data_IF_169164678649
#
_entry.id   IF_169164678649
#
_cell.length_a   1.000
_cell.length_b   1.000
_cell.length_c   1.000
_cell.angle_alpha   90.00
_cell.angle_beta   90.00
_cell.angle_gamma   90.00
#
_symmetry.space_group_name_H-M   'P 1'
#
loop_
_entity.id
_entity.type
_entity.pdbx_description
1 polymer ?
#
# COMPACT_ATOMS: atom_id res chain seq x y z
N UNK A 1 20.92 -2.80 22.41
CA UNK A 1 19.43 -2.45 22.97
C UNK A 1 19.03 -1.52 21.65
N UNK A 2 19.68 -0.97 20.57
CA UNK A 2 19.37 -0.12 19.93
C UNK A 2 18.57 -0.91 18.41
N UNK A 3 19.50 -1.91 18.10
CA UNK A 3 18.90 -3.11 16.58
C UNK A 3 17.70 -3.82 17.34
N UNK A 4 17.38 -4.13 18.43
CA UNK A 4 16.18 -4.86 19.18
C UNK A 4 14.80 -4.12 18.53
N UNK A 5 15.04 -2.55 19.37
CA UNK A 5 14.03 -2.39 19.39
C UNK A 5 13.69 -1.60 18.21
N UNK A 6 14.45 -1.31 16.90
CA UNK A 6 13.99 -1.01 15.51
C UNK A 6 13.58 -2.14 15.05
N UNK A 7 14.01 -3.47 15.53
CA UNK A 7 13.20 -4.85 14.76
C UNK A 7 11.85 -4.72 15.31
N UNK A 8 11.51 -4.66 16.70
CA UNK A 8 10.34 -4.98 17.29
C UNK A 8 9.74 -3.82 16.62
N UNK A 9 9.97 -2.17 16.36
CA UNK A 9 8.96 -1.51 15.53
C UNK A 9 8.67 -2.02 14.91
N UNK A 10 9.74 -2.64 14.05
CA UNK A 10 9.48 -2.82 12.03
C UNK A 10 8.15 -3.92 12.48
N UNK A 11 8.64 -4.62 13.12
CA UNK A 11 7.09 -6.15 13.40
C UNK A 11 6.11 -5.37 14.11
N UNK A 12 6.30 -4.15 14.75
CA UNK A 12 4.56 -3.56 15.20
C UNK A 12 4.21 -3.23 14.49
N UNK A 13 4.73 -2.52 13.39
CA UNK A 13 4.14 -1.62 11.57
C UNK A 13 3.79 -2.66 10.74
N UNK A 14 4.36 -3.92 10.68
CA UNK A 14 3.58 -5.05 9.65
C UNK A 14 2.47 -5.43 10.53
N UNK A 15 2.26 -5.65 11.60
CA UNK A 15 0.89 -6.47 12.81
C UNK A 15 -0.24 -5.55 12.36
N UNK A 16 -0.22 -4.35 12.00
CA UNK A 16 -1.57 -3.45 11.98
C UNK A 16 -2.11 -3.51 11.25
N UNK A 17 -1.96 -4.80 9.81
CA UNK A 17 -2.99 -4.72 8.97
C UNK A 17 -3.88 -6.06 8.88
N UNK A 18 -4.77 -6.07 9.99
CA UNK A 18 -5.74 -6.77 10.07
C UNK A 18 -6.64 -6.46 11.31
N UNK A 19 -7.51 -5.71 11.07
CA UNK A 19 -8.64 -5.78 12.13
C UNK A 19 -9.81 -5.84 10.90
N UNK A 20 -10.81 -6.86 10.63
CA UNK A 20 -11.95 -7.06 10.17
C UNK A 20 -12.74 -5.89 10.87
N UNK A 21 -13.38 -4.96 10.48
CA UNK A 21 -14.18 -3.86 10.57
C UNK A 21 -15.93 -4.94 10.39
N UNK A 22 -15.77 -5.87 11.00
CA UNK A 22 -17.31 -6.67 12.11
C UNK A 22 -17.31 -6.67 13.16
N UNK A 23 -18.10 -6.38 13.77
CA UNK A 23 -18.59 -6.45 15.06
C UNK A 23 -17.79 -5.21 16.35
N UNK A 24 -18.86 -4.26 15.72
CA UNK A 24 -18.81 -4.19 16.96
C UNK A 24 -20.91 -3.49 17.72
N UNK A 25 -20.72 -4.43 18.09
CA UNK A 25 -22.56 -4.93 18.00
C UNK A 25 -22.80 -4.23 19.82
N UNK A 26 -23.76 -3.35 19.48
CA UNK A 26 -23.58 -2.40 21.27
C UNK A 26 -25.11 -1.56 21.48
N UNK A 27 -26.52 -2.80 21.46
CA UNK A 27 -27.74 -1.97 21.97
C UNK A 27 -28.50 -0.70 20.90
N UNK A 28 -29.20 -1.18 20.43
CA UNK A 28 -30.07 -0.66 19.71
C UNK A 28 -31.40 -0.33 20.58
N UNK A 29 -30.92 1.19 21.45
CA UNK A 29 -31.65 1.59 22.02
C UNK A 29 -32.98 2.42 21.11
N UNK A 30 -33.76 2.65 20.00
CA UNK A 30 -34.64 3.34 20.17
C UNK A 30 -35.00 4.74 21.12
N UNK A 31 -34.82 5.97 20.83
CA UNK A 31 -35.18 7.08 21.39
C UNK A 31 -35.52 8.06 20.61
N UNK A 32 -36.73 8.34 20.50
CA UNK A 32 -37.65 9.66 19.38
C UNK A 32 -37.30 10.99 19.79
N UNK A 33 -37.39 12.43 19.12
CA UNK A 33 -37.99 13.08 19.17
C UNK A 33 -36.94 14.27 20.69
N UNK A 34 -36.23 15.60 19.73
CA UNK A 34 -36.64 16.49 19.79
C UNK A 34 -36.14 18.17 19.10
N UNK A 35 -36.44 18.52 18.76
CA UNK A 35 -36.54 20.17 18.09
C UNK A 35 -36.50 20.87 18.93
N UNK A 36 -35.56 21.94 19.02
CA UNK A 36 -35.57 23.37 19.27
C UNK A 36 -34.38 24.18 19.44
N UNK A 37 -34.14 25.15 18.47
CA UNK A 37 -33.29 26.65 18.75
C UNK A 37 -31.73 26.69 19.79
N UNK A 38 -31.30 27.03 19.37
CA UNK A 38 -30.90 28.92 18.48
C UNK A 38 -29.55 29.22 18.98
N UNK A 39 -28.67 30.29 18.05
CA UNK A 39 -28.02 31.22 18.75
C UNK A 39 -26.65 30.52 18.72
N UNK A 40 -25.55 31.50 18.15
CA UNK A 40 -24.47 32.00 18.38
C UNK A 40 -22.99 30.78 18.77
N UNK A 41 -21.93 31.42 17.83
CA UNK A 41 -21.34 32.19 17.27
C UNK A 41 -20.26 32.05 16.46
N UNK A 42 -19.89 33.10 15.48
CA UNK A 42 -18.70 32.39 14.56
C UNK A 42 -16.96 32.04 14.87
N UNK A 43 -17.07 31.04 14.69
CA UNK A 43 -15.83 29.84 14.49
C UNK A 43 -15.69 29.30 13.39
N UNK A 44 -14.96 29.11 13.24
CA UNK A 44 -14.14 28.65 11.79
C UNK A 44 -15.09 27.37 11.36
N UNK A 45 -15.56 27.27 10.12
CA UNK A 45 -16.09 25.70 9.89
C UNK A 45 -14.44 25.06 9.41
N UNK A 46 -14.49 24.06 10.62
CA UNK A 46 -13.85 23.18 10.43
C UNK A 46 -14.89 22.06 9.62
N UNK A 47 -14.53 21.71 8.36
CA UNK A 47 -14.91 21.09 7.92
C UNK A 47 -14.76 19.48 8.18
N UNK A 48 -15.16 19.42 9.31
CA UNK A 48 -15.67 17.73 9.32
C UNK A 48 -16.05 16.77 8.04
N UNK A 49 -15.16 16.52 7.22
CA UNK A 49 -15.76 15.90 6.06
C UNK A 49 -16.28 14.43 6.47
N UNK A 50 -17.15 14.39 6.57
CA UNK A 50 -17.83 13.30 6.91
C UNK A 50 -17.79 12.33 5.38
N UNK A 51 -16.51 12.14 5.93
CA UNK A 51 -16.66 10.83 4.19
C UNK A 51 -17.60 9.67 4.13
N UNK A 52 -18.71 10.15 3.48
CA UNK A 52 -19.73 8.91 3.53
C UNK A 52 -18.53 7.58 3.77
N UNK A 53 -19.23 6.24 4.31
CA UNK A 53 -18.62 4.95 4.64
C UNK A 53 -18.82 4.02 3.21
N UNK A 54 -19.49 4.48 2.35
CA UNK A 54 -19.43 3.72 0.98
C UNK A 54 -18.62 3.65 -0.23
N UNK A 55 -17.98 5.21 -0.29
CA UNK A 55 -16.63 6.03 -1.15
C UNK A 55 -15.11 5.11 -0.42
N UNK A 56 -15.28 4.88 1.20
CA UNK A 56 -14.16 4.55 1.28
C UNK A 56 -14.07 2.85 1.04
N UNK A 57 -14.75 2.03 0.68
CA UNK A 57 -15.19 0.85 -0.04
C UNK A 57 -14.84 0.58 -1.37
N UNK A 58 -15.18 1.86 -2.42
CA UNK A 58 -14.51 1.30 -3.40
C UNK A 58 -13.14 1.78 -3.72
N UNK A 59 -13.01 2.56 -2.90
CA UNK A 59 -11.29 3.43 -3.05
C UNK A 59 -10.49 2.14 -2.58
N UNK A 60 -10.77 1.61 -1.55
CA UNK A 60 -10.10 0.60 -1.03
C UNK A 60 -9.79 -0.48 -1.89
N UNK A 61 -10.95 -0.66 -2.35
CA UNK A 61 -10.79 -2.25 -3.35
C UNK A 61 -10.49 -1.76 -4.65
N UNK A 62 -10.48 -0.57 -5.56
CA UNK A 62 -9.21 -0.16 -6.54
C UNK A 62 -8.07 0.13 -5.87
N UNK A 63 -7.72 0.49 -5.21
CA UNK A 63 -6.58 0.31 -4.67
C UNK A 63 -5.93 -0.90 -4.43
N UNK A 64 -6.18 -2.19 -3.59
CA UNK A 64 -5.93 -3.60 -3.85
C UNK A 64 -5.82 -4.18 -4.69
N UNK A 65 -6.28 -3.71 -6.21
CA UNK A 65 -7.12 -4.40 -7.21
C UNK A 65 -5.30 -3.81 -8.03
N UNK A 66 -5.50 -2.77 -8.10
CA UNK A 66 -4.43 -1.71 -9.01
C UNK A 66 -3.06 -2.74 -8.43
N UNK A 67 -3.24 -2.16 -6.82
CA UNK A 67 -1.95 -2.73 -6.62
C UNK A 67 -1.39 -4.37 -6.72
N UNK A 68 -1.91 -5.51 -7.09
CA UNK A 68 -2.28 -6.99 -7.65
C UNK A 68 -2.03 -6.77 -8.79
N UNK A 69 -2.11 -6.10 -9.37
CA UNK A 69 -1.84 -5.70 -11.45
C UNK A 69 -0.21 -4.87 -11.11
N UNK A 70 -0.16 -4.52 -10.24
CA UNK A 70 1.41 -3.63 -10.48
C UNK A 70 2.32 -4.87 -9.80
N UNK A 71 2.13 -5.32 -8.79
CA UNK A 71 3.02 -6.52 -8.49
C UNK A 71 2.72 -7.69 -9.63
N UNK A 72 2.01 -8.37 -9.96
CA UNK A 72 1.91 -9.18 -11.44
C UNK A 72 3.09 -8.43 -12.25
N UNK A 73 2.90 -7.61 -13.18
CA UNK A 73 3.40 -7.11 -14.24
C UNK A 73 5.22 -7.02 -13.31
N UNK A 74 5.30 -6.13 -12.32
CA UNK A 74 6.66 -6.42 -11.99
C UNK A 74 7.50 -7.45 -11.68
N UNK A 75 6.63 -8.35 -11.60
CA UNK A 75 7.20 -9.46 -10.61
C UNK A 75 7.32 -10.32 -12.03
N UNK A 76 6.97 -10.34 -13.13
CA UNK A 76 7.18 -10.97 -14.60
C UNK A 76 8.44 -10.61 -15.17
N UNK A 77 8.33 -9.08 -14.84
CA UNK A 77 9.16 -8.38 -15.89
C UNK A 77 10.92 -8.92 -15.16
N UNK A 78 11.02 -8.40 -14.05
CA UNK A 78 12.05 -9.01 -13.10
C UNK A 78 12.36 -10.66 -13.30
N UNK A 79 11.26 -11.42 -12.97
CA UNK A 79 11.78 -13.07 -13.56
C UNK A 79 12.30 -12.88 -14.94
N UNK A 80 11.77 -12.38 -15.70
CA UNK A 80 12.85 -12.52 -17.28
C UNK A 80 13.86 -12.12 -17.06
N UNK A 81 14.19 -10.44 -16.81
CA UNK A 81 15.49 -10.22 -16.47
C UNK A 81 16.71 -11.08 -15.92
N UNK A 82 16.16 -11.85 -14.37
CA UNK A 82 17.30 -12.61 -13.59
C UNK A 82 17.26 -13.83 -14.47
N UNK A 83 16.34 -14.20 -15.24
CA UNK A 83 16.46 -16.06 -16.08
C UNK A 83 17.38 -15.70 -17.12
N UNK A 84 17.01 -14.83 -18.05
CA UNK A 84 18.19 -14.30 -19.23
C UNK A 84 19.38 -13.86 -19.03
N UNK A 85 19.63 -13.28 -17.50
CA UNK A 85 20.47 -13.34 -17.02
C UNK A 85 21.63 -14.14 -16.73
N UNK A 86 20.71 -15.41 -16.20
CA UNK A 86 21.58 -16.33 -15.33
C UNK A 86 21.90 -17.11 -16.55
N UNK A 87 21.11 -17.41 -17.89
CA UNK A 87 21.69 -17.71 -18.78
C UNK A 87 22.87 -17.10 -19.79
N UNK A 88 22.93 -16.26 -19.34
CA UNK A 88 23.77 -15.41 -20.61
C UNK A 88 25.25 -15.08 -19.76
N UNK A 89 25.20 -15.63 -17.95
CA UNK A 89 26.28 -15.58 -17.48
C UNK A 89 26.80 -17.21 -17.38
N UNK A 90 25.76 -18.02 -17.64
CA UNK A 90 26.33 -19.27 -18.03
C UNK A 90 26.87 -20.15 -18.96
N UNK A 91 26.50 -19.26 -20.03
CA UNK A 91 27.25 -19.36 -21.44
C UNK A 91 28.45 -18.37 -21.63
N UNK A 92 28.65 -17.54 -21.40
CA UNK A 92 29.80 -16.67 -21.20
C UNK A 92 30.26 -16.26 -20.01
N UNK A 93 30.99 -16.67 -18.90
CA UNK A 93 31.35 -16.67 -18.05
C UNK A 93 32.15 -15.39 -17.84
N UNK A 94 33.34 -14.98 -19.00
CA UNK A 94 34.25 -13.88 -18.97
C UNK A 94 33.57 -12.56 -18.55
N UNK A 95 32.22 -12.89 -19.10
CA UNK A 95 31.32 -11.38 -18.80
C UNK A 95 30.59 -11.17 -18.43
N UNK A 96 30.08 -11.97 -17.37
CA UNK A 96 29.38 -12.75 -16.25
C UNK A 96 29.03 -11.15 -15.39
N UNK A 97 30.16 -10.65 -14.79
CA UNK A 97 30.19 -9.31 -14.04
C UNK A 97 29.55 -8.23 -14.58
N UNK A 98 29.68 -8.09 -16.36
CA UNK A 98 29.35 -6.76 -16.98
C UNK A 98 27.75 -7.22 -16.88
N UNK A 99 27.03 -8.90 -17.29
CA UNK A 99 26.11 -9.18 -17.30
C UNK A 99 25.11 -8.88 -16.04
N UNK A 100 25.90 -9.22 -14.60
CA UNK A 100 25.54 -8.83 -13.80
C UNK A 100 24.90 -7.31 -13.81
N UNK A 101 25.96 -6.59 -13.52
CA UNK A 101 25.13 -5.15 -13.39
C UNK A 101 24.44 -4.67 -14.17
N UNK A 102 24.11 -5.07 -15.30
CA UNK A 102 23.33 -4.87 -16.27
C UNK A 102 22.11 -5.36 -15.62
N UNK A 103 22.13 -6.37 -15.20
CA UNK A 103 20.88 -6.97 -14.36
C UNK A 103 20.65 -6.25 -13.50
N UNK A 104 20.88 -5.29 -12.51
CA UNK A 104 20.73 -5.26 -11.76
C UNK A 104 20.39 -3.89 -11.88
N UNK A 105 21.25 -2.90 -12.84
CA UNK A 105 20.08 -1.65 -13.28
C UNK A 105 19.17 -1.94 -13.50
N UNK A 106 18.73 -3.11 -14.38
CA UNK A 106 17.17 -3.64 -15.29
C UNK A 106 16.46 -3.20 -13.68
N UNK A 107 16.75 -3.94 -13.08
CA UNK A 107 16.27 -4.39 -11.59
C UNK A 107 15.92 -3.63 -11.25
N UNK A 108 16.69 -2.37 -10.57
CA UNK A 108 16.73 -0.93 -9.84
C UNK A 108 15.48 -0.68 -10.84
N UNK A 109 15.33 -0.14 -11.99
CA UNK A 109 15.05 0.55 -12.92
C UNK A 109 13.24 -0.04 -13.04
N UNK A 110 12.97 -1.05 -12.71
CA UNK A 110 11.74 -1.85 -12.69
C UNK A 110 10.96 -1.67 -11.20
N UNK A 111 12.32 -1.99 -10.44
CA UNK A 111 11.74 -2.25 -9.09
C UNK A 111 11.11 -0.15 -8.70
N UNK A 112 11.84 0.43 -9.25
CA UNK A 112 11.28 1.51 -9.07
C UNK A 112 9.97 2.15 -9.69
N UNK A 113 9.89 1.80 -11.25
CA UNK A 113 8.46 1.80 -11.78
C UNK A 113 7.46 1.60 -10.70
N UNK A 114 7.73 -0.02 -10.33
CA UNK A 114 6.75 -0.58 -9.80
C UNK A 114 6.33 0.32 -8.41
N UNK A 115 7.52 0.39 -7.35
CA UNK A 115 7.09 1.08 -6.58
C UNK A 115 6.54 2.34 -6.24
N UNK A 116 6.76 3.06 -7.83
CA UNK A 116 5.87 4.47 -7.43
C UNK A 116 4.64 4.28 -8.06
N UNK A 117 4.33 3.39 -8.84
CA UNK A 117 2.94 2.62 -8.68
C UNK A 117 2.50 2.33 -7.76
N UNK A 118 2.82 1.70 -6.40
CA UNK A 118 2.36 0.97 -5.71
C UNK A 118 1.78 1.83 -4.51
N UNK A 119 2.89 3.55 -4.46
CA UNK A 119 2.90 4.41 -4.36
C UNK A 119 1.45 5.12 -5.06
N UNK A 120 1.26 5.43 -6.15
CA UNK A 120 -0.41 5.88 -6.68
C UNK A 120 -1.16 5.05 -5.86
N UNK A 121 -0.99 3.65 -6.50
CA UNK A 121 -1.98 3.00 -5.92
C UNK A 121 -3.05 3.33 -4.09
N UNK A 122 -1.73 3.30 -3.40
CA UNK A 122 -2.07 3.74 -2.06
C UNK A 122 -2.46 5.09 -1.83
N UNK A 123 -2.38 5.96 -2.21
CA UNK A 123 -2.43 7.32 -2.12
C UNK A 123 -4.05 8.05 -3.07
N UNK A 124 -4.30 6.45 -4.09
CA UNK A 124 -6.00 7.05 -4.54
C UNK A 124 -6.90 6.34 -3.88
#
# INVERSE_FOLDING_TARGET
MAKTLRMMMLLAMLGLVAAPAFAQGDGEETETTTLTEETTDAETPVVEEEVAAEGLMLNKLGAGIGAGIVLLGVGFGIGRIGGQAVEGMSRQPEVAGNIQTAMIIAAALIEGAGFFALVVCLLA
#
